data_IF_079624795093
#
_entry.id   IF_079624795093
#
_cell.length_a   1.000
_cell.length_b   1.000
_cell.length_c   1.000
_cell.angle_alpha   90.00
_cell.angle_beta   90.00
_cell.angle_gamma   90.00
#
_symmetry.space_group_name_H-M   'P 1'
#
loop_
_entity.id
_entity.type
_entity.pdbx_description
1 polymer ?
#
# COMPACT_ATOMS: atom_id res chain seq x y z
N UNK A 1 -2.19 5.89 -8.91
CA UNK A 1 -2.83 5.29 -9.34
C UNK A 1 -2.29 4.28 -8.87
N UNK A 2 -1.14 3.74 -8.33
CA UNK A 2 -0.09 2.17 -8.00
C UNK A 2 -1.22 2.66 -6.53
N UNK A 3 -1.38 3.23 -5.62
CA UNK A 3 -1.72 3.87 -4.57
C UNK A 3 -3.17 3.17 -4.15
N UNK A 4 -4.43 3.69 -5.68
CA UNK A 4 -5.51 3.31 -5.36
C UNK A 4 -5.81 1.67 -6.06
N UNK A 5 -5.05 1.32 -6.92
CA UNK A 5 -5.08 0.12 -7.20
C UNK A 5 -4.28 -1.04 -5.98
N UNK A 6 -3.64 -0.43 -5.04
CA UNK A 6 -3.09 -1.51 -3.67
C UNK A 6 -5.01 -1.15 -3.15
N UNK A 7 -5.41 -0.18 -3.08
CA UNK A 7 -6.83 -0.10 -1.96
C UNK A 7 -7.64 -1.32 -2.64
N UNK A 8 -7.40 -1.13 -3.72
CA UNK A 8 -8.72 -1.97 -4.78
C UNK A 8 -7.97 -3.71 -4.27
N UNK A 9 -6.75 -3.76 -4.17
CA UNK A 9 -6.61 -5.33 -3.98
C UNK A 9 -6.98 -5.33 -2.68
N UNK A 10 -6.86 -4.44 -1.69
CA UNK A 10 -7.23 -4.85 -0.66
C UNK A 10 -8.13 -5.63 -0.11
N UNK A 11 -9.45 -4.58 -0.86
CA UNK A 11 -10.39 -4.35 -0.53
C UNK A 11 -11.74 -5.77 -0.68
N UNK A 12 -10.41 -6.24 -2.64
CA UNK A 12 -10.87 -7.82 -3.05
C UNK A 12 -10.40 -8.59 -2.15
N UNK A 13 -9.38 -8.24 -1.66
CA UNK A 13 -9.48 -9.39 -0.08
C UNK A 13 -10.25 -9.87 0.87
N UNK A 14 -10.36 -8.35 1.42
CA UNK A 14 -11.37 -8.32 2.39
C UNK A 14 -12.76 -8.82 2.24
N UNK A 15 -13.34 -8.52 0.88
CA UNK A 15 -14.53 -9.73 0.08
C UNK A 15 -14.34 -10.87 0.20
N UNK A 16 -12.78 -11.66 -0.11
CA UNK A 16 -12.79 -13.01 0.05
C UNK A 16 -13.36 -13.75 1.45
N UNK A 17 -12.67 -12.88 2.71
CA UNK A 17 -12.95 -13.43 3.71
C UNK A 17 -14.27 -12.85 4.45
N UNK A 18 -14.84 -11.80 3.88
CA UNK A 18 -16.82 -11.73 4.35
C UNK A 18 -16.79 -13.04 3.32
N UNK A 19 -17.11 -13.02 2.26
CA UNK A 19 -17.69 -14.07 1.76
C UNK A 19 -17.23 -15.74 1.95
N UNK A 20 -16.35 -16.18 2.71
CA UNK A 20 -16.19 -17.38 3.02
C UNK A 20 -16.69 -17.42 4.57
N UNK A 21 -16.79 -16.41 5.38
CA UNK A 21 -17.48 -16.58 6.07
C UNK A 21 -19.43 -16.79 6.00
N UNK A 22 -19.90 -16.05 5.38
CA UNK A 22 -21.23 -16.01 4.39
C UNK A 22 -21.54 -17.60 4.18
N UNK A 23 -20.46 -17.99 3.34
CA UNK A 23 -20.33 -19.42 3.31
C UNK A 23 -20.61 -20.32 4.11
N UNK A 24 -19.79 -20.03 5.17
CA UNK A 24 -19.96 -21.25 6.28
C UNK A 24 -20.95 -20.92 7.31
N UNK A 25 -21.78 -20.32 7.34
CA UNK A 25 -22.95 -19.48 7.76
C UNK A 25 -22.87 -19.04 9.09
N UNK A 26 -21.44 -18.39 9.03
CA UNK A 26 -20.45 -17.65 10.59
C UNK A 26 -20.54 -15.96 10.07
N UNK A 27 -21.23 -15.38 9.30
CA UNK A 27 -20.79 -14.26 8.96
C UNK A 27 -22.23 -13.13 10.19
N UNK A 28 -22.86 -13.85 10.40
CA UNK A 28 -23.84 -13.17 11.22
C UNK A 28 -23.65 -13.17 12.68
N UNK A 29 -22.41 -14.73 13.44
CA UNK A 29 -21.85 -14.68 14.39
C UNK A 29 -20.43 -13.94 14.67
N UNK A 30 -20.01 -13.49 13.43
CA UNK A 30 -18.58 -12.65 13.80
C UNK A 30 -19.09 -10.95 13.67
N UNK A 31 -18.14 -10.85 14.45
CA UNK A 31 -17.52 -9.29 14.66
C UNK A 31 -16.88 -9.08 13.78
N UNK A 32 -16.76 -8.30 12.68
CA UNK A 32 -16.09 -7.34 11.84
C UNK A 32 -15.35 -5.79 12.28
N UNK A 33 -14.52 -5.95 12.21
CA UNK A 33 -13.93 -4.62 12.71
C UNK A 33 -12.65 -3.94 11.60
N UNK A 34 -12.97 -3.27 10.97
CA UNK A 34 -12.32 -2.36 10.19
C UNK A 34 -11.94 -0.68 10.25
N UNK A 35 -10.92 -0.78 10.51
CA UNK A 35 -10.29 0.44 10.76
C UNK A 35 -8.43 0.67 10.62
N UNK A 36 -8.45 1.93 10.46
CA UNK A 36 -7.11 2.74 10.19
C UNK A 36 -6.43 2.36 11.36
N UNK A 37 -5.19 2.43 11.49
CA UNK A 37 -4.10 2.78 13.25
C UNK A 37 -4.05 4.11 12.89
N UNK A 38 -3.81 4.35 11.37
CA UNK A 38 -3.34 6.05 11.63
C UNK A 38 -3.75 7.18 10.05
N UNK A 39 -3.73 7.94 9.66
CA UNK A 39 -3.81 7.88 8.55
C UNK A 39 -2.46 8.23 7.48
N UNK A 40 -2.72 8.18 5.99
CA UNK A 40 -1.88 7.62 5.19
C UNK A 40 -0.78 9.03 5.09
N UNK A 41 0.45 8.08 5.42
CA UNK A 41 1.98 8.83 5.44
C UNK A 41 2.10 9.90 4.56
N UNK A 42 2.25 11.13 4.70
CA UNK A 42 2.63 12.10 3.80
C UNK A 42 3.43 13.21 4.02
N UNK A 43 4.99 11.98 5.07
CA UNK A 43 6.30 12.56 5.08
C UNK A 43 7.03 12.25 3.45
N UNK A 44 7.85 13.55 3.39
CA UNK A 44 8.46 13.34 2.33
C UNK A 44 9.75 13.14 2.71
N UNK A 45 10.35 12.02 2.00
CA UNK A 45 11.47 11.48 2.18
C UNK A 45 12.76 12.33 2.53
N UNK A 46 12.54 13.25 1.82
CA UNK A 46 14.02 14.23 2.41
C UNK A 46 13.75 15.01 3.63
N UNK A 47 12.91 14.88 4.19
CA UNK A 47 13.01 14.89 5.98
C UNK A 47 13.40 14.11 6.87
N UNK A 48 13.98 12.70 6.06
CA UNK A 48 14.65 11.78 6.59
C UNK A 48 16.27 11.62 6.93
N UNK A 49 16.48 12.03 7.63
CA UNK A 49 18.37 12.45 7.73
C UNK A 49 19.06 11.84 7.56
N UNK A 50 18.88 10.32 7.69
CA UNK A 50 19.72 9.02 7.40
C UNK A 50 19.66 8.73 5.82
N UNK A 51 18.76 9.43 5.07
CA UNK A 51 19.45 9.29 3.93
C UNK A 51 20.16 10.36 3.65
N UNK A 52 20.46 10.96 4.19
CA UNK A 52 21.82 12.12 3.51
C UNK A 52 21.09 13.27 2.64
N UNK A 53 22.48 14.06 2.34
CA UNK A 53 21.86 15.44 1.20
C UNK A 53 21.19 15.08 0.12
N UNK A 54 21.90 13.74 -0.44
CA UNK A 54 21.24 13.43 -1.83
C UNK A 54 20.62 12.33 -1.89
N UNK A 55 18.98 12.48 -1.28
CA UNK A 55 18.28 11.58 -1.64
C UNK A 55 18.14 11.82 -3.01
N UNK A 56 17.67 12.77 -3.35
CA UNK A 56 17.10 12.54 -5.06
C UNK A 56 18.00 11.77 -5.62
N UNK A 57 19.45 12.05 -5.74
CA UNK A 57 20.12 10.99 -6.39
C UNK A 57 20.34 9.76 -6.09
N UNK A 58 19.74 9.54 -4.91
CA UNK A 58 20.15 8.26 -4.20
C UNK A 58 18.53 7.56 -5.15
N UNK A 59 17.64 7.62 -5.10
CA UNK A 59 16.39 7.61 -5.36
C UNK A 59 16.55 7.22 -7.36
N UNK A 60 16.77 8.39 -8.01
CA UNK A 60 17.33 7.99 -9.11
C UNK A 60 18.50 7.00 -9.52
N UNK A 61 19.60 6.80 -8.65
CA UNK A 61 20.16 5.66 -9.11
C UNK A 61 19.41 4.25 -9.02
N UNK A 62 18.62 4.27 -8.12
CA UNK A 62 18.24 3.37 -7.50
C UNK A 62 16.85 2.74 -7.68
N UNK A 63 15.94 3.41 -8.30
CA UNK A 63 14.90 3.33 -8.43
C UNK A 63 14.63 3.91 -9.95
N UNK A 64 13.77 3.39 -11.07
CA UNK A 64 13.04 3.68 -12.13
C UNK A 64 11.61 3.39 -11.79
N UNK A 65 10.61 5.20 -11.89
CA UNK A 65 9.35 5.27 -11.76
C UNK A 65 8.79 5.24 -12.96
N UNK A 66 9.65 5.18 -14.02
CA UNK A 66 9.16 4.89 -15.98
C UNK A 66 7.23 3.99 -15.61
N UNK A 67 6.58 4.30 -16.67
CA UNK A 67 5.43 3.70 -16.24
C UNK A 67 5.64 2.18 -17.12
N UNK A 68 6.73 1.65 -17.61
CA UNK A 68 6.81 0.59 -17.97
C UNK A 68 7.22 -0.52 -16.88
N UNK A 69 7.45 0.54 -15.49
CA UNK A 69 7.65 -0.87 -14.36
C UNK A 69 7.55 -0.10 -13.51
N UNK A 70 6.24 0.43 -13.61
CA UNK A 70 5.14 1.10 -12.12
C UNK A 70 4.82 0.11 -11.69
N UNK A 71 4.77 -0.50 -10.06
CA UNK A 71 4.69 -1.26 -9.80
C UNK A 71 5.65 -2.53 -9.22
N UNK A 72 6.60 -2.61 -9.71
CA UNK A 72 7.71 -3.75 -9.78
C UNK A 72 8.58 -3.13 -8.55
N UNK A 73 8.92 -3.92 -8.17
CA UNK A 73 10.17 -4.38 -7.05
C UNK A 73 10.88 -2.66 -6.64
N UNK A 74 11.84 -2.36 -7.87
CA UNK A 74 12.31 -1.55 -8.45
C UNK A 74 11.66 0.16 -8.79
N UNK A 75 10.52 0.34 -8.37
CA UNK A 75 9.51 1.49 -8.28
C UNK A 75 9.84 1.79 -7.20
N UNK A 76 9.58 3.52 -7.07
CA UNK A 76 9.43 4.20 -6.02
C UNK A 76 7.91 4.53 -6.32
N UNK A 77 7.12 4.50 -5.10
CA UNK A 77 5.70 5.39 -5.19
C UNK A 77 5.71 5.87 -3.69
N UNK A 78 4.77 6.84 -4.46
CA UNK A 78 4.96 8.47 -2.93
C UNK A 78 3.34 7.73 -2.60
#
# INVERSE_FOLDING_TARGET
EVYAAMVERMDWNIGRVVNYLRRQGELDNTFVLFMSDNGAEGALLEAFPKFGPDLLGFLDRHFDNSLEIIGRANSYVW
#
